data_IF_442749362439
#
_entry.id   IF_442749362439
#
_cell.length_a   1.000
_cell.length_b   1.000
_cell.length_c   1.000
_cell.angle_alpha   90.00
_cell.angle_beta   90.00
_cell.angle_gamma   90.00
#
_symmetry.space_group_name_H-M   'P 1'
#
loop_
_entity.id
_entity.type
_entity.pdbx_description
1 polymer ?
#
# COMPACT_ATOMS: atom_id res chain seq x y z
N UNK A 1 25.81 -10.34 10.68
CA UNK A 1 24.63 -9.79 11.18
C UNK A 1 24.44 -7.91 10.37
N UNK A 2 23.91 -7.44 9.57
CA UNK A 2 23.50 -6.59 9.25
C UNK A 2 23.45 -5.49 10.16
N UNK A 3 24.54 -4.19 10.26
CA UNK A 3 23.72 -3.11 10.75
C UNK A 3 23.03 -2.00 10.02
N UNK A 4 21.57 -2.49 10.13
CA UNK A 4 20.42 -1.67 9.74
C UNK A 4 20.64 0.05 10.16
N UNK A 5 21.06 0.08 11.07
CA UNK A 5 21.28 1.46 11.62
C UNK A 5 21.88 2.62 10.94
N UNK A 6 23.11 3.00 9.69
CA UNK A 6 23.17 3.27 8.93
C UNK A 6 22.61 3.59 7.87
N UNK A 7 22.02 2.41 7.17
CA UNK A 7 21.27 2.56 5.97
C UNK A 7 19.68 2.87 5.98
N UNK A 8 19.39 2.79 7.34
CA UNK A 8 17.87 3.34 7.40
C UNK A 8 17.94 4.90 7.20
N UNK A 9 19.15 5.75 8.31
CA UNK A 9 19.39 6.97 7.77
C UNK A 9 20.09 7.32 6.37
N UNK A 10 20.71 6.36 5.56
CA UNK A 10 20.89 6.89 4.33
C UNK A 10 19.46 6.57 3.59
N UNK A 11 18.74 5.80 3.58
CA UNK A 11 17.21 5.98 2.76
C UNK A 11 16.83 7.28 2.98
N UNK A 12 16.56 7.42 4.33
CA UNK A 12 15.69 8.40 5.03
C UNK A 12 16.62 10.08 4.66
N UNK A 13 17.89 9.58 4.33
CA UNK A 13 18.68 11.26 4.26
C UNK A 13 18.78 11.17 2.44
N UNK A 14 18.45 10.02 1.56
CA UNK A 14 18.52 9.86 -0.02
C UNK A 14 17.23 10.43 -0.55
N UNK A 15 16.65 9.32 -0.11
CA UNK A 15 14.77 9.13 -0.86
C UNK A 15 13.98 9.92 -1.12
N UNK A 16 13.68 10.27 0.53
CA UNK A 16 12.66 11.16 1.23
C UNK A 16 12.88 12.66 1.00
N UNK A 17 14.11 13.16 0.53
CA UNK A 17 14.24 14.44 0.48
C UNK A 17 13.17 15.13 -0.36
N UNK A 18 12.15 15.91 0.21
CA UNK A 18 11.29 16.41 -0.28
C UNK A 18 9.35 15.85 0.28
N UNK A 19 9.43 14.54 0.81
CA UNK A 19 8.35 13.91 1.61
C UNK A 19 8.14 14.71 2.99
N UNK A 20 7.31 15.61 3.01
CA UNK A 20 7.10 15.60 4.51
C UNK A 20 5.79 14.28 5.16
N UNK A 21 6.41 12.88 4.77
CA UNK A 21 6.18 11.89 5.53
C UNK A 21 6.56 11.88 7.33
N UNK A 22 5.41 11.38 7.80
CA UNK A 22 6.19 10.96 9.17
C UNK A 22 7.01 9.46 9.28
N UNK A 23 7.81 9.66 10.16
CA UNK A 23 8.80 8.86 10.62
C UNK A 23 9.00 8.76 11.76
N UNK A 24 8.94 7.63 12.40
CA UNK A 24 9.04 7.14 13.88
C UNK A 24 10.02 7.27 14.35
N UNK A 25 10.28 8.62 15.46
CA UNK A 25 11.36 8.96 16.06
C UNK A 25 12.37 8.22 16.76
N UNK A 26 13.10 7.06 15.97
CA UNK A 26 13.12 5.70 16.75
C UNK A 26 14.45 5.81 17.09
N UNK A 27 15.31 7.12 17.64
CA UNK A 27 16.57 6.69 18.37
C UNK A 27 15.64 7.87 20.07
N UNK A 28 14.80 8.40 19.81
CA UNK A 28 14.02 8.92 20.78
C UNK A 28 13.68 8.13 21.57
N UNK A 29 12.57 7.58 20.73
CA UNK A 29 11.90 5.91 21.85
C UNK A 29 12.76 5.22 22.61
N UNK A 30 13.61 4.22 21.65
CA UNK A 30 14.91 3.84 22.08
C UNK A 30 15.73 4.40 23.01
N UNK A 31 15.61 5.50 23.32
CA UNK A 31 16.52 6.16 24.40
C UNK A 31 15.44 5.73 25.30
N UNK A 32 14.18 6.17 25.71
CA UNK A 32 13.75 5.71 26.89
C UNK A 32 13.60 4.48 27.50
N UNK A 33 14.45 3.16 26.22
CA UNK A 33 14.60 1.93 26.61
C UNK A 33 16.07 2.17 27.85
N UNK A 34 16.43 2.51 27.41
CA UNK A 34 18.42 3.00 28.34
C UNK A 34 18.43 3.77 29.29
N UNK A 35 17.84 5.02 29.28
CA UNK A 35 18.08 5.78 29.95
C UNK A 35 17.20 5.36 31.31
N UNK A 36 17.26 5.99 32.00
CA UNK A 36 16.60 6.54 33.71
C UNK A 36 15.07 6.61 33.35
N UNK A 37 14.45 7.03 32.59
CA UNK A 37 13.09 7.10 31.75
C UNK A 37 12.77 5.45 31.66
N UNK A 38 13.39 4.76 32.20
CA UNK A 38 12.91 3.62 32.38
C UNK A 38 12.56 3.14 33.72
N UNK A 39 12.32 3.83 34.15
CA UNK A 39 11.63 4.04 35.40
C UNK A 39 10.43 4.71 35.54
N UNK A 40 10.09 5.23 34.88
CA UNK A 40 8.58 5.56 34.87
C UNK A 40 8.06 4.72 34.32
N UNK A 41 6.96 3.97 34.98
CA UNK A 41 6.26 2.84 34.03
C UNK A 41 5.33 3.09 32.75
N UNK A 42 5.82 2.62 31.90
CA UNK A 42 4.60 2.92 30.69
C UNK A 42 5.20 3.83 29.75
N UNK A 43 6.19 4.95 29.93
CA UNK A 43 6.85 6.00 29.58
C UNK A 43 7.10 5.20 27.71
N UNK A 44 7.68 4.36 27.73
CA UNK A 44 8.44 3.78 26.06
C UNK A 44 6.56 3.34 25.66
N UNK A 45 5.67 2.75 26.37
CA UNK A 45 4.64 1.54 25.29
C UNK A 45 3.84 3.22 25.28
N UNK A 46 3.74 4.29 25.90
CA UNK A 46 2.87 5.61 25.29
C UNK A 46 3.58 6.27 24.27
N UNK A 47 4.92 6.67 24.25
CA UNK A 47 5.64 7.05 23.05
C UNK A 47 5.15 6.47 21.79
N UNK A 48 6.26 4.88 21.95
CA UNK A 48 5.47 3.67 20.91
C UNK A 48 4.17 4.03 19.93
N UNK A 49 3.02 4.03 21.03
CA UNK A 49 1.61 3.94 20.86
C UNK A 49 1.30 5.09 19.84
N UNK A 50 1.97 6.32 20.44
CA UNK A 50 1.78 8.12 19.94
C UNK A 50 2.20 7.80 18.46
N UNK A 51 3.49 7.06 18.36
CA UNK A 51 4.19 6.84 17.08
C UNK A 51 3.43 6.29 16.16
N UNK A 52 3.00 5.18 16.66
CA UNK A 52 1.51 4.28 15.94
C UNK A 52 1.01 5.51 15.37
N UNK A 53 0.12 5.96 16.49
CA UNK A 53 -0.56 6.70 15.95
C UNK A 53 -0.51 7.74 14.91
N UNK A 54 0.37 8.67 15.57
CA UNK A 54 0.99 9.36 14.23
C UNK A 54 0.99 9.03 12.80
N UNK A 55 1.96 8.00 12.76
CA UNK A 55 1.97 7.00 11.47
C UNK A 55 1.11 6.98 10.91
N UNK A 56 0.01 6.64 11.39
CA UNK A 56 -1.14 5.71 10.69
C UNK A 56 -2.31 7.14 10.15
N UNK A 57 -2.06 8.27 11.01
CA UNK A 57 -2.71 9.68 10.79
C UNK A 57 -2.37 10.24 9.54
N UNK A 58 -0.86 10.43 9.78
CA UNK A 58 0.23 10.45 8.09
C UNK A 58 -0.44 9.75 7.02
N UNK A 59 -0.18 8.20 7.40
CA UNK A 59 -0.26 7.42 6.39
C UNK A 59 -1.78 7.49 5.61
N UNK A 60 -2.55 7.52 6.72
CA UNK A 60 -4.08 7.16 5.96
C UNK A 60 -4.74 8.89 5.14
N UNK A 61 -3.91 9.97 5.60
CA UNK A 61 -4.17 11.48 5.43
C UNK A 61 -3.31 11.30 3.99
N UNK A 62 -2.63 11.10 4.09
CA UNK A 62 -1.22 10.64 2.72
C UNK A 62 -2.07 9.95 1.54
N UNK A 63 -2.24 9.00 1.85
CA UNK A 63 -2.80 7.65 0.82
C UNK A 63 -4.49 8.74 0.06
N UNK A 64 -4.79 8.93 1.13
CA UNK A 64 -6.44 9.86 1.11
C UNK A 64 -5.79 10.71 0.26
N UNK A 65 -5.00 11.71 0.24
CA UNK A 65 -4.70 13.01 -0.64
C UNK A 65 -4.23 13.06 -1.79
N UNK A 66 -2.96 12.14 -2.09
CA UNK A 66 -2.23 12.26 -2.60
C UNK A 66 -1.94 11.37 -3.83
N UNK A 67 -2.85 10.42 -3.55
CA UNK A 67 -3.19 8.87 -4.36
C UNK A 67 -4.38 9.04 -4.43
N UNK A 68 -5.36 9.16 -3.68
CA UNK A 68 -7.11 8.76 -4.40
C UNK A 68 -7.54 10.10 -4.68
N UNK A 69 -7.33 11.00 -3.86
CA UNK A 69 -7.47 12.37 -4.94
C UNK A 69 -6.89 13.16 -5.41
N UNK A 70 -6.03 12.81 -5.31
CA UNK A 70 -5.08 13.07 -7.00
C UNK A 70 -6.11 12.36 -8.19
N UNK A 71 -5.83 11.17 -8.46
CA UNK A 71 -6.03 10.29 -9.31
C UNK A 71 -7.88 10.46 -9.22
N UNK A 72 -8.59 11.22 -8.65
CA UNK A 72 -9.82 10.93 -8.79
C UNK A 72 -10.19 12.43 -9.12
N UNK A 73 -9.53 13.74 -9.22
CA UNK A 73 -9.38 14.89 -9.56
C UNK A 73 -9.02 14.63 -10.92
N UNK A 74 -7.61 14.13 -11.16
CA UNK A 74 -7.55 14.00 -12.83
C UNK A 74 -8.61 13.62 -13.72
N UNK A 75 -8.93 12.15 -13.16
CA UNK A 75 -9.61 11.65 -14.27
C UNK A 75 -10.76 12.66 -14.17
N UNK A 76 -11.29 13.72 -13.55
CA UNK A 76 -12.64 14.49 -13.31
C UNK A 76 -12.03 15.66 -14.01
N UNK A 77 -10.97 16.05 -14.28
CA UNK A 77 -10.37 16.75 -15.41
C UNK A 77 -10.50 16.64 -16.71
N UNK A 78 -9.93 15.10 -17.06
CA UNK A 78 -10.08 14.70 -18.37
C UNK A 78 -11.60 14.32 -18.77
N UNK A 79 -12.66 13.86 -18.34
CA UNK A 79 -13.66 13.54 -18.54
C UNK A 79 -14.50 15.29 -18.87
N UNK A 80 -14.01 16.29 -18.25
CA UNK A 80 -14.71 17.55 -18.25
C UNK A 80 -14.38 17.81 -19.72
N UNK A 81 -12.82 17.82 -20.21
CA UNK A 81 -11.98 18.36 -21.35
C UNK A 81 -12.68 17.54 -22.42
N UNK A 82 -13.03 16.44 -22.59
CA UNK A 82 -14.13 15.72 -23.49
C UNK A 82 -15.28 16.25 -23.59
N UNK A 83 -15.86 16.62 -22.67
CA UNK A 83 -16.72 17.50 -23.24
C UNK A 83 -17.39 18.85 -23.63
N UNK A 84 -16.14 19.50 -23.70
CA UNK A 84 -15.85 20.80 -24.22
C UNK A 84 -15.47 20.77 -25.46
N UNK A 85 -14.38 19.72 -26.52
CA UNK A 85 -14.62 19.67 -27.42
C UNK A 85 -15.45 18.80 -28.73
N UNK A 86 -16.38 18.62 -28.20
CA UNK A 86 -17.42 18.27 -28.85
C UNK A 86 -18.37 19.08 -29.44
N UNK A 87 -18.36 20.71 -29.49
CA UNK A 87 -19.19 21.58 -30.01
C UNK A 87 -19.12 22.11 -31.64
N UNK A 88 -18.13 20.90 -32.16
CA UNK A 88 -17.70 21.32 -33.64
C UNK A 88 -18.26 20.10 -34.23
N UNK A 89 -19.37 20.03 -35.00
CA UNK A 89 -20.50 18.61 -35.13
C UNK A 89 -19.48 18.28 -36.54
N UNK A 90 -18.38 18.61 -36.66
CA UNK A 90 -17.46 17.94 -38.31
C UNK A 90 -16.45 16.41 -37.82
N UNK A 91 -16.13 16.71 -37.08
CA UNK A 91 -15.27 15.35 -36.59
C UNK A 91 -15.70 14.42 -35.84
N UNK A 92 -15.03 12.83 -36.58
CA UNK A 92 -16.03 11.95 -36.02
C UNK A 92 -14.69 11.73 -34.88
N UNK A 93 -15.61 11.17 -33.73
CA UNK A 93 -15.17 11.00 -32.82
C UNK A 93 -14.55 9.57 -32.41
N UNK A 94 -13.15 9.34 -32.55
CA UNK A 94 -12.11 8.52 -32.23
C UNK A 94 -11.87 8.54 -30.66
N UNK A 95 -11.96 9.38 -30.05
CA UNK A 95 -11.67 9.61 -28.14
C UNK A 95 -12.55 9.04 -27.23
N UNK A 96 -12.23 7.99 -26.93
CA UNK A 96 -12.88 7.25 -25.64
C UNK A 96 -13.22 7.97 -24.92
N UNK A 97 -14.50 8.55 -25.36
CA UNK A 97 -15.25 9.20 -23.72
C UNK A 97 -15.45 8.40 -22.35
N UNK A 98 -14.40 8.52 -21.37
CA UNK A 98 -14.61 8.04 -20.69
C UNK A 98 -16.43 8.41 -19.50
N UNK A 99 -16.98 7.17 -20.04
CA UNK A 99 -18.19 7.53 -18.79
C UNK A 99 -17.62 7.43 -17.07
N UNK A 100 -18.57 8.92 -16.74
CA UNK A 100 -18.15 9.24 -15.41
C UNK A 100 -18.90 8.47 -14.24
N UNK A 101 -20.06 7.82 -14.79
CA UNK A 101 -20.67 6.94 -14.00
C UNK A 101 -20.06 5.59 -13.59
N UNK A 102 -19.01 4.81 -14.40
CA UNK A 102 -18.17 3.93 -14.49
C UNK A 102 -17.00 4.17 -13.64
N UNK A 103 -16.40 5.44 -13.39
CA UNK A 103 -15.86 5.72 -12.41
C UNK A 103 -16.07 5.50 -11.00
N UNK A 104 -17.32 6.31 -10.37
CA UNK A 104 -17.66 6.38 -9.11
C UNK A 104 -17.93 4.91 -8.43
N UNK A 105 -17.41 4.45 -7.57
CA UNK A 105 -16.68 3.66 -7.25
C UNK A 105 -16.45 2.22 -7.93
N UNK A 106 -15.90 2.58 -8.99
CA UNK A 106 -14.79 1.72 -9.37
C UNK A 106 -13.86 1.05 -8.17
N UNK A 107 -13.61 -0.53 -8.12
CA UNK A 107 -12.50 -1.13 -7.72
C UNK A 107 -11.43 -0.12 -8.13
N UNK A 108 -10.49 0.14 -6.81
CA UNK A 108 -8.88 0.56 -6.43
C UNK A 108 -7.90 0.43 -8.23
N UNK A 109 -7.89 -0.88 -8.17
CA UNK A 109 -7.30 -1.70 -9.49
C UNK A 109 -7.70 -0.80 -11.19
N UNK A 110 -9.67 -1.15 -11.14
CA UNK A 110 -9.85 -0.84 -12.33
C UNK A 110 -10.04 1.04 -12.31
N UNK A 111 -9.77 1.80 -11.58
CA UNK A 111 -9.52 3.04 -11.14
C UNK A 111 -8.23 3.64 -11.45
N UNK A 112 -7.28 2.93 -10.74
CA UNK A 112 -6.03 2.72 -11.48
C UNK A 112 -5.50 2.50 -13.08
N UNK A 113 -6.21 1.88 -13.53
CA UNK A 113 -6.15 1.45 -15.01
C UNK A 113 -6.70 2.42 -15.89
N UNK A 114 -7.98 2.82 -15.59
CA UNK A 114 -8.75 4.11 -16.33
C UNK A 114 -8.13 5.46 -16.25
N UNK A 115 -7.05 5.69 -15.07
CA UNK A 115 -6.33 6.57 -14.44
C UNK A 115 -4.92 6.47 -15.65
N UNK A 116 -4.22 5.54 -15.70
CA UNK A 116 -3.21 5.49 -17.09
C UNK A 116 -4.03 5.68 -18.60
N UNK A 117 -4.95 4.87 -18.57
CA UNK A 117 -5.26 5.08 -20.24
C UNK A 117 -5.90 6.20 -20.39
N UNK A 118 -6.27 7.51 -19.49
CA UNK A 118 -6.92 8.58 -19.71
C UNK A 118 -5.56 9.95 -19.68
N UNK A 119 -4.35 9.35 -18.71
CA UNK A 119 -3.40 10.53 -18.18
C UNK A 119 -2.40 10.50 -19.09
N UNK A 120 -1.41 11.55 -19.18
CA UNK A 120 -0.35 11.79 -19.92
C UNK A 120 0.69 10.76 -18.98
N UNK A 121 1.92 9.93 -19.37
CA UNK A 121 2.53 8.81 -19.01
C UNK A 121 3.42 9.47 -17.72
N UNK A 122 4.03 10.89 -18.24
CA UNK A 122 4.72 11.53 -17.12
C UNK A 122 3.44 11.82 -15.68
N UNK A 123 2.52 11.92 -15.59
CA UNK A 123 1.32 12.28 -14.68
C UNK A 123 1.36 10.64 -13.97
N UNK A 124 1.02 9.74 -14.41
CA UNK A 124 0.99 8.44 -14.61
C UNK A 124 1.97 7.85 -13.36
N UNK A 125 3.33 8.18 -14.09
CA UNK A 125 4.57 8.09 -12.96
C UNK A 125 4.89 8.73 -12.45
N UNK A 126 4.46 10.19 -12.04
CA UNK A 126 4.18 10.91 -10.58
C UNK A 126 3.49 9.88 -9.40
N UNK A 127 2.22 9.86 -9.68
CA UNK A 127 1.51 8.67 -9.14
C UNK A 127 2.06 7.65 -8.40
N UNK A 128 2.76 6.87 -9.71
CA UNK A 128 3.80 5.96 -8.95
C UNK A 128 5.30 5.86 -7.72
N UNK A 129 5.70 7.26 -8.16
CA UNK A 129 6.72 7.69 -7.30
C UNK A 129 5.82 8.03 -5.89
N UNK A 130 4.67 8.80 -6.16
CA UNK A 130 4.14 9.05 -4.61
C UNK A 130 3.55 8.04 -3.62
N UNK A 131 3.21 6.93 -4.35
CA UNK A 131 2.57 5.38 -3.76
C UNK A 131 3.70 4.88 -3.38
N UNK A 132 5.01 4.86 -4.38
CA UNK A 132 6.20 3.77 -3.54
C UNK A 132 6.92 4.50 -2.73
N UNK A 133 6.79 6.14 -2.49
CA UNK A 133 7.29 7.15 -1.19
C UNK A 133 6.43 6.59 -0.14
N UNK A 134 4.88 6.65 -0.23
CA UNK A 134 4.20 6.25 0.85
C UNK A 134 4.57 4.87 1.18
N UNK A 135 4.42 3.80 0.45
CA UNK A 135 4.73 2.76 0.88
C UNK A 135 5.97 2.25 1.45
N UNK A 136 7.32 2.97 1.30
CA UNK A 136 8.23 2.94 1.86
C UNK A 136 8.51 3.26 3.27
N UNK A 137 7.88 4.47 3.37
CA UNK A 137 7.58 5.37 4.87
C UNK A 137 6.92 4.35 5.89
N UNK A 138 5.82 3.78 5.10
CA UNK A 138 4.95 3.01 6.18
C UNK A 138 5.81 1.68 6.20
N UNK A 139 6.46 1.36 5.77
CA UNK A 139 7.60 -0.26 5.93
C UNK A 139 8.30 0.34 6.97
N UNK A 140 9.07 1.76 6.76
CA UNK A 140 10.49 1.69 7.44
C UNK A 140 9.75 2.25 9.00
N UNK A 141 8.34 2.63 9.05
CA UNK A 141 7.96 3.04 10.42
C UNK A 141 7.66 1.80 11.21
N UNK A 142 6.97 0.36 10.06
CA UNK A 142 6.13 -0.63 10.88
C UNK A 142 7.40 -1.40 10.88
N UNK A 143 8.81 -1.49 10.64
CA UNK A 143 10.05 -1.83 11.03
C UNK A 143 10.60 -1.15 12.30
N UNK A 144 10.52 -0.11 12.32
CA UNK A 144 10.87 0.85 13.20
C UNK A 144 10.10 0.08 14.82
N UNK A 145 8.87 0.60 14.38
CA UNK A 145 8.24 0.16 15.79
C UNK A 145 8.62 -1.05 16.31
N UNK A 146 8.47 -2.38 15.64
CA UNK A 146 9.00 -3.53 15.98
C UNK A 146 10.21 -3.95 16.35
N UNK A 147 10.70 -3.28 15.67
CA UNK A 147 12.29 -3.24 16.51
C UNK A 147 12.44 -2.51 17.78
N UNK A 148 11.91 -1.70 17.93
CA UNK A 148 11.81 -0.58 19.36
C UNK A 148 11.16 -2.12 20.22
N UNK A 149 10.13 -2.26 20.41
CA UNK A 149 9.55 -3.61 21.17
C UNK A 149 10.51 -4.97 21.43
N UNK A 150 11.06 -5.25 20.46
CA UNK A 150 12.01 -6.23 20.13
C UNK A 150 13.40 -5.81 20.99
N UNK A 151 13.63 -4.21 21.30
CA UNK A 151 14.80 -4.01 22.08
C UNK A 151 14.31 -4.22 23.12
N UNK A 152 12.84 -3.34 23.63
CA UNK A 152 12.83 -3.54 24.94
C UNK A 152 12.65 -4.71 25.77
N UNK A 153 11.43 -5.89 25.04
CA UNK A 153 11.66 -6.96 25.52
C UNK A 153 12.91 -7.93 25.71
N UNK A 154 13.93 -7.64 24.92
CA UNK A 154 15.36 -7.93 25.33
C UNK A 154 16.10 -7.37 26.35
N UNK A 155 16.03 -6.25 27.02
CA UNK A 155 15.90 -5.65 28.34
C UNK A 155 15.36 -6.09 29.11
N UNK A 156 13.84 -6.00 29.47
CA UNK A 156 12.59 -6.63 30.05
C UNK A 156 11.96 -7.73 29.98
N UNK A 157 13.00 -8.55 29.99
CA UNK A 157 12.45 -9.83 30.49
C UNK A 157 11.39 -10.23 31.01
N UNK A 158 11.59 -9.64 32.08
CA UNK A 158 10.04 -10.15 33.34
C UNK A 158 8.54 -9.48 33.06
N UNK A 159 8.69 -8.55 31.72
CA UNK A 159 7.30 -7.35 32.10
C UNK A 159 6.97 -7.06 30.01
N UNK A 160 7.82 -8.23 29.30
CA UNK A 160 7.10 -8.03 27.83
C UNK A 160 6.05 -7.25 27.08
N UNK A 161 6.59 -6.53 26.60
CA UNK A 161 5.57 -5.45 25.71
C UNK A 161 4.88 -5.87 24.57
N UNK A 162 5.72 -7.21 24.13
CA UNK A 162 5.61 -7.51 22.46
C UNK A 162 4.11 -8.28 22.06
N UNK A 163 3.24 -9.50 23.58
CA UNK A 163 2.36 -9.51 23.92
C UNK A 163 0.63 -8.42 23.73
N UNK A 164 1.00 -7.17 23.94
CA UNK A 164 0.37 -5.65 23.85
C UNK A 164 0.41 -5.16 22.45
N UNK A 165 1.63 -4.40 22.40
CA UNK A 165 1.89 -3.64 21.46
C UNK A 165 1.98 -4.12 19.75
N UNK A 166 2.19 -5.49 19.82
CA UNK A 166 2.44 -5.92 18.24
C UNK A 166 1.28 -6.47 17.93
N UNK A 167 0.69 -6.98 18.06
CA UNK A 167 -1.13 -6.58 17.93
C UNK A 167 -1.56 -5.21 17.24
N UNK A 168 -1.54 -4.18 18.40
CA UNK A 168 -1.62 -2.90 18.11
C UNK A 168 -0.87 -2.90 16.23
N UNK A 169 0.27 -2.77 16.16
CA UNK A 169 0.82 -2.80 14.92
C UNK A 169 0.27 -3.63 13.86
N UNK A 170 -0.05 -5.15 14.08
CA UNK A 170 -0.32 -5.93 12.93
C UNK A 170 -1.90 -5.32 12.60
N UNK A 171 -2.88 -5.52 13.27
CA UNK A 171 -3.98 -4.54 13.27
C UNK A 171 -4.10 -3.14 12.46
N UNK A 172 -2.61 -2.37 12.61
CA UNK A 172 -2.75 -0.94 11.77
C UNK A 172 -3.23 -0.62 10.58
N UNK A 173 -3.43 0.26 10.44
CA UNK A 173 -3.84 0.75 8.83
C UNK A 173 -2.23 0.59 8.28
N UNK A 174 -1.70 1.49 8.79
CA UNK A 174 -0.08 1.81 8.01
C UNK A 174 0.89 -0.02 8.19
N UNK A 175 0.13 -0.85 8.54
CA UNK A 175 0.44 -1.87 8.59
C UNK A 175 -0.33 -2.67 7.35
N UNK A 176 -1.60 -3.30 7.45
CA UNK A 176 -2.62 -3.43 7.04
C UNK A 176 -2.60 -3.02 5.62
N UNK A 177 -2.43 -1.72 5.34
CA UNK A 177 -2.17 -0.97 4.26
C UNK A 177 -1.02 -1.12 3.15
N UNK A 178 0.07 -1.69 3.16
CA UNK A 178 0.90 -2.00 2.77
C UNK A 178 1.15 -2.63 1.85
N UNK A 179 0.40 -3.63 1.83
CA UNK A 179 -0.12 -5.17 0.62
C UNK A 179 -0.99 -4.33 -0.24
N UNK A 180 -2.24 -3.47 0.00
CA UNK A 180 -2.66 -2.52 -0.75
C UNK A 180 -1.69 -1.62 -1.68
N UNK A 181 -0.76 -0.68 -1.32
CA UNK A 181 -0.41 -0.01 -2.25
C UNK A 181 1.00 -0.42 -2.76
N UNK A 182 1.31 -1.40 -2.29
CA UNK A 182 2.09 -2.72 -3.07
C UNK A 182 1.87 -3.35 -4.12
N UNK A 183 0.63 -4.07 -4.20
CA UNK A 183 -0.13 -4.78 -5.44
C UNK A 183 -1.01 -3.01 -6.46
N UNK A 184 -1.12 -1.90 -6.28
CA UNK A 184 -1.20 -1.17 -6.49
C UNK A 184 0.05 -0.56 -7.42
N UNK A 185 1.24 -0.33 -6.70
CA UNK A 185 2.14 -0.18 -7.38
C UNK A 185 2.68 -1.24 -8.84
N UNK A 186 2.84 -2.82 -8.41
CA UNK A 186 2.82 -3.69 -8.96
C UNK A 186 1.94 -3.41 -10.50
N UNK A 187 0.60 -3.08 -10.28
CA UNK A 187 -0.59 -3.09 -11.36
C UNK A 187 0.16 -1.38 -11.99
N UNK A 188 0.65 -0.57 -11.55
CA UNK A 188 0.87 0.77 -12.02
C UNK A 188 2.27 0.46 -13.15
N UNK A 189 2.99 -0.05 -12.80
CA UNK A 189 4.04 -0.35 -13.80
C UNK A 189 3.35 -1.28 -14.56
N UNK A 190 2.83 -2.40 -14.65
CA UNK A 190 2.31 -3.37 -15.68
C UNK A 190 1.90 -2.56 -16.54
N UNK A 191 0.83 -1.80 -16.36
CA UNK A 191 0.17 -0.47 -17.34
C UNK A 191 0.87 0.28 -18.00
N UNK A 192 1.82 0.85 -17.19
CA UNK A 192 2.81 1.59 -17.94
C UNK A 192 3.88 0.84 -19.04
N UNK A 193 4.34 -0.24 -18.40
CA UNK A 193 4.69 -1.21 -19.33
C UNK A 193 4.67 -1.52 -20.93
N UNK A 194 3.27 -1.87 -20.69
CA UNK A 194 1.66 -2.14 -21.74
C UNK A 194 2.21 -0.86 -23.16
N UNK A 195 1.75 0.22 -22.40
CA UNK A 195 1.44 1.84 -22.80
C UNK A 195 3.05 2.05 -23.75
N UNK A 196 4.31 1.72 -23.04
CA UNK A 196 5.32 1.93 -24.07
C UNK A 196 6.03 1.34 -25.10
N UNK A 197 5.63 -0.06 -24.77
CA UNK A 197 5.25 -1.16 -25.71
C UNK A 197 4.69 -1.42 -26.85
N UNK A 198 2.77 -0.59 -26.54
CA UNK A 198 2.12 -0.35 -27.67
C UNK A 198 2.97 0.76 -28.96
N UNK A 199 3.49 1.67 -28.05
CA UNK A 199 4.13 2.68 -29.03
C UNK A 199 4.94 2.46 -29.59
N UNK A 200 5.73 1.70 -29.74
CA UNK A 200 6.64 0.81 -30.46
C UNK A 200 6.76 0.52 -31.53
N UNK A 201 5.41 -0.17 -31.76
CA UNK A 201 4.62 -0.89 -32.64
C UNK A 201 3.89 -0.54 -33.30
N UNK A 202 3.68 0.98 -33.38
CA UNK A 202 2.75 1.69 -34.67
C UNK A 202 3.57 2.67 -35.46
N UNK A 203 5.06 2.17 -35.28
CA UNK A 203 6.11 2.82 -35.84
C UNK A 203 6.53 2.35 -37.57
N UNK A 204 6.20 1.09 -37.93
CA UNK A 204 5.91 -0.05 -39.27
C UNK A 204 5.79 -0.91 -38.95
N UNK A 205 4.77 -1.57 -40.00
CA UNK A 205 4.02 -3.36 -39.72
C UNK A 205 5.57 -3.44 -41.01
N UNK A 206 6.32 -4.66 -40.41
CA UNK A 206 6.19 -5.85 -40.77
C UNK A 206 6.60 -6.84 -40.24
N UNK A 207 5.86 -7.77 -40.47
CA UNK A 207 5.89 -9.09 -39.43
C UNK A 207 7.31 -10.16 -39.04
N UNK A 208 6.70 -10.06 -37.26
CA UNK A 208 6.92 -11.76 -37.18
C UNK A 208 7.95 -12.12 -35.78
N UNK A 209 6.39 -12.50 -35.24
CA UNK A 209 6.92 -13.40 -34.17
C UNK A 209 6.49 -13.22 -32.65
N UNK A 210 6.01 -13.94 -31.92
CA UNK A 210 5.90 -14.31 -30.62
C UNK A 210 5.20 -13.74 -29.53
N UNK A 211 3.66 -14.06 -29.56
CA UNK A 211 3.10 -14.20 -28.56
C UNK A 211 3.87 -14.91 -27.05
N UNK A 212 4.78 -14.06 -26.37
CA UNK A 212 4.67 -14.63 -25.21
C UNK A 212 3.08 -14.83 -24.66
N UNK A 213 3.84 -16.50 -24.59
CA UNK A 213 1.95 -16.48 -23.54
C UNK A 213 1.72 -15.19 -22.41
N UNK A 214 0.59 -14.45 -22.39
CA UNK A 214 -0.09 -14.00 -21.32
C UNK A 214 0.24 -15.09 -20.16
N UNK A 215 0.66 -14.18 -19.39
CA UNK A 215 0.81 -15.18 -18.36
C UNK A 215 -0.50 -14.65 -17.21
N UNK A 216 -1.59 -14.78 -18.10
CA UNK A 216 -2.99 -14.09 -16.69
C UNK A 216 -2.80 -14.63 -15.27
N UNK A 217 -2.15 -13.86 -15.19
CA UNK A 217 -2.63 -13.46 -13.42
C UNK A 217 -3.91 -13.08 -13.15
N UNK A 218 -4.94 -14.14 -13.65
CA UNK A 218 -6.22 -13.92 -13.62
C UNK A 218 -6.32 -13.19 -12.15
N UNK A 219 -6.74 -12.66 -11.60
CA UNK A 219 -7.23 -12.00 -10.42
C UNK A 219 -8.36 -12.36 -9.97
N UNK A 220 -8.89 -13.47 -10.65
CA UNK A 220 -10.04 -14.43 -10.59
C UNK A 220 -9.24 -15.54 -10.05
N UNK A 221 -8.19 -16.07 -10.56
CA UNK A 221 -7.36 -16.93 -9.72
C UNK A 221 -7.51 -16.75 -8.18
N UNK A 222 -6.50 -15.64 -8.14
CA UNK A 222 -6.44 -14.68 -6.55
C UNK A 222 -7.40 -15.21 -6.06
N UNK A 223 -8.75 -14.51 -6.54
CA UNK A 223 -9.94 -14.58 -5.77
C UNK A 223 -10.26 -15.44 -5.66
N UNK A 224 -10.16 -16.37 -6.28
CA UNK A 224 -10.63 -18.42 -6.12
C UNK A 224 -9.42 -19.07 -5.02
N UNK A 225 -8.06 -18.24 -5.01
CA UNK A 225 -7.43 -18.91 -3.94
C UNK A 225 -7.53 -18.14 -2.46
N UNK A 226 -8.18 -16.63 -2.33
CA UNK A 226 -8.63 -16.09 -1.62
C UNK A 226 -9.83 -17.09 -0.75
N UNK A 227 -10.64 -16.96 -1.59
CA UNK A 227 -12.19 -17.57 -1.53
C UNK A 227 -11.97 -18.99 -0.97
N UNK A 228 -11.18 -19.95 -1.30
CA UNK A 228 -10.50 -21.41 -0.80
C UNK A 228 -9.96 -21.39 0.52
N UNK A 229 -9.15 -20.31 1.07
CA UNK A 229 -8.11 -20.01 1.99
C UNK A 229 -9.71 -19.88 3.12
N UNK A 230 -10.30 -18.98 3.11
CA UNK A 230 -11.52 -18.47 3.59
C UNK A 230 -12.66 -19.64 4.40
N UNK A 231 -12.63 -20.68 2.99
CA UNK A 231 -13.57 -21.89 3.10
C UNK A 231 -12.71 -23.01 4.27
N UNK A 232 -11.08 -22.98 3.98
CA UNK A 232 -10.16 -23.78 4.74
C UNK A 232 -10.90 -23.28 5.95
N UNK A 233 -10.50 -21.95 6.54
CA UNK A 233 -10.45 -21.41 7.51
C UNK A 233 -12.01 -21.74 8.70
N UNK A 234 -12.96 -21.78 7.76
CA UNK A 234 -14.35 -21.75 8.27
C UNK A 234 -14.20 -22.81 8.17
N UNK A 235 -13.72 -23.83 7.87
CA UNK A 235 -13.79 -25.67 7.95
C UNK A 235 -13.06 -25.62 9.48
N UNK A 236 -11.62 -25.26 9.69
CA UNK A 236 -11.09 -25.26 10.54
C UNK A 236 -11.97 -24.82 12.05
N UNK A 237 -12.16 -23.54 11.83
CA UNK A 237 -13.45 -23.09 13.11
C UNK A 237 -14.70 -23.98 13.52
N UNK A 238 -15.11 -24.56 12.19
CA UNK A 238 -16.58 -25.61 12.76
C UNK A 238 -15.65 -26.65 13.17
N UNK A 239 -14.59 -27.51 12.77
CA UNK A 239 -14.20 -29.05 13.39
C UNK A 239 -13.13 -28.40 15.11
N UNK A 240 -13.16 -27.24 15.01
CA UNK A 240 -12.62 -26.21 16.59
C UNK A 240 -14.13 -26.82 17.54
N UNK A 241 -14.80 -25.96 16.71
CA UNK A 241 -16.18 -25.95 17.82
C UNK A 241 -16.50 -27.38 18.14
N UNK A 242 -16.55 -28.54 16.79
CA UNK A 242 -16.97 -29.82 17.49
C UNK A 242 -16.58 -30.00 18.68
N UNK A 243 -15.13 -30.06 18.54
CA UNK A 243 -13.67 -30.84 19.56
C UNK A 243 -14.02 -30.46 20.92
N UNK A 244 -14.94 -28.94 21.17
CA UNK A 244 -15.19 -28.02 22.47
C UNK A 244 -16.62 -28.86 22.80
N UNK A 245 -17.32 -29.33 21.83
CA UNK A 245 -18.68 -30.01 22.27
C UNK A 245 -18.55 -31.68 22.55
N UNK A 246 -17.34 -32.36 23.09
CA UNK A 246 -17.31 -33.46 23.64
C UNK A 246 -18.53 -33.51 25.16
N UNK A 247 -19.31 -34.20 24.84
CA UNK A 247 -20.02 -34.38 26.10
C UNK A 247 -18.83 -35.10 27.08
N UNK A 248 -18.93 -34.28 28.15
CA UNK A 248 -18.34 -35.07 29.58
C UNK A 248 -19.25 -36.53 30.00
N UNK A 249 -18.54 -37.53 29.47
CA UNK A 249 -19.40 -38.40 30.13
C UNK A 249 -18.90 -39.00 31.41
N UNK A 250 -19.78 -38.94 32.31
CA UNK A 250 -20.12 -39.59 33.77
C UNK A 250 -20.15 -40.48 33.63
#
# INVERSE_FOLDING_TARGET
MVKYGGHVEAVREGDNRGTDLYLVPYNDIKSLIFQDAAKEPGAFSNAWTQALQAAQQDFTQTLQQNVWQFLFQKLAEQANQATTTMEDPTESPTSRVVDWTTVRGAHPGNALQMFVESVHPSIAQELLVRMTQIHRAAGTNTEGLRKLVKKYDKRFTDAPQSMALLPLLYTSSVYSGQAMLQDGIALLRELLEQEQESSMMDGSAVAYGGFSPLLRNDSEARHQQATEIRFEELNWLKRLVQSLQKPIDH
#
